data_IF_509434378192
#
_entry.id   IF_509434378192
#
_cell.length_a   1.000
_cell.length_b   1.000
_cell.length_c   1.000
_cell.angle_alpha   90.00
_cell.angle_beta   90.00
_cell.angle_gamma   90.00
#
_symmetry.space_group_name_H-M   'P 1'
#
loop_
_entity.id
_entity.type
_entity.pdbx_description
1 polymer ?
#
# COMPACT_ATOMS: atom_id res chain seq x y z
N UNK A 1 -52.38 -4.29 12.73
CA UNK A 1 -51.47 -3.30 12.14
C UNK A 1 -51.59 -3.31 10.61
N UNK A 2 -51.09 -2.65 9.48
CA UNK A 2 -50.93 -2.77 8.84
C UNK A 2 -49.25 -1.66 8.48
N UNK A 3 -48.49 -2.09 7.79
CA UNK A 3 -47.44 -1.42 7.53
C UNK A 3 -47.04 -1.29 5.76
N UNK A 4 -46.86 -0.17 5.71
CA UNK A 4 -46.41 0.42 4.28
C UNK A 4 -44.87 0.08 4.05
N UNK A 5 -44.41 0.29 3.05
CA UNK A 5 -42.82 -0.01 2.79
C UNK A 5 -42.56 0.55 1.72
N UNK A 6 -41.79 1.72 1.66
CA UNK A 6 -41.09 2.32 0.41
C UNK A 6 -39.65 2.94 0.25
N UNK A 7 -39.34 2.31 -0.34
CA UNK A 7 -37.72 2.63 -0.90
C UNK A 7 -37.55 3.40 -2.19
N UNK A 8 -36.54 4.77 -2.12
CA UNK A 8 -36.42 5.31 -3.14
C UNK A 8 -35.13 5.65 -3.38
N UNK A 9 -34.45 5.51 -4.02
CA UNK A 9 -33.13 5.72 -5.04
C UNK A 9 -32.57 6.01 -6.23
N UNK A 10 -31.50 5.86 -6.75
CA UNK A 10 -31.00 6.38 -8.58
C UNK A 10 -30.73 5.07 -8.94
N UNK A 11 -30.81 3.75 -8.51
CA UNK A 11 -30.93 2.52 -8.50
C UNK A 11 -31.78 1.84 -8.81
N UNK A 12 -32.54 1.89 -9.86
CA UNK A 12 -34.21 1.04 -9.29
C UNK A 12 -33.76 -0.75 -8.94
N UNK A 13 -32.63 -1.40 -9.40
CA UNK A 13 -32.53 -2.55 -9.28
C UNK A 13 -32.30 -2.43 -7.98
N UNK A 14 -31.38 -2.17 -7.54
CA UNK A 14 -31.01 -2.04 -6.19
C UNK A 14 -32.06 -1.69 -5.10
N UNK A 15 -32.98 -0.57 -5.74
CA UNK A 15 -34.60 -0.20 -4.74
C UNK A 15 -35.32 -1.11 -4.84
N UNK A 16 -35.23 -2.43 -5.53
CA UNK A 16 -36.21 -3.15 -5.63
C UNK A 16 -35.64 -4.26 -4.93
N UNK A 17 -34.12 -4.65 -4.93
CA UNK A 17 -33.87 -5.83 -4.11
C UNK A 17 -33.80 -4.96 -2.92
N UNK A 18 -33.84 -4.15 -2.13
CA UNK A 18 -34.29 -3.60 -0.84
C UNK A 18 -35.69 -3.77 -0.35
N UNK A 19 -36.28 -3.54 -1.70
CA UNK A 19 -37.47 -4.49 -0.99
C UNK A 19 -38.06 -5.96 -1.19
N UNK A 20 -37.10 -6.79 -2.04
CA UNK A 20 -36.94 -7.71 -1.43
C UNK A 20 -36.45 -8.47 -0.21
N UNK A 21 -35.74 -7.69 0.03
CA UNK A 21 -35.34 -8.09 1.22
C UNK A 21 -35.92 -7.52 2.85
N UNK A 22 -36.76 -6.44 2.88
CA UNK A 22 -37.11 -6.04 3.68
C UNK A 22 -38.47 -7.10 3.42
N UNK A 23 -39.05 -7.75 2.55
CA UNK A 23 -40.12 -8.09 2.36
C UNK A 23 -40.06 -9.73 2.86
N UNK A 24 -38.67 -10.33 2.68
CA UNK A 24 -38.38 -11.50 3.02
C UNK A 24 -38.04 -11.58 4.64
N UNK A 25 -37.37 -10.58 4.89
CA UNK A 25 -37.56 -10.42 6.37
C UNK A 25 -38.88 -10.02 7.42
N UNK A 26 -39.95 -9.57 6.54
CA UNK A 26 -41.22 -8.93 7.08
C UNK A 26 -41.79 -10.65 6.79
N UNK A 27 -41.68 -11.42 6.28
CA UNK A 27 -42.27 -13.16 5.79
C UNK A 27 -41.91 -13.58 6.91
N UNK A 28 -40.12 -13.48 7.25
CA UNK A 28 -40.07 -14.46 7.87
C UNK A 28 -40.00 -14.35 9.65
N UNK A 29 -40.78 -13.10 9.78
CA UNK A 29 -41.67 -12.47 10.95
C UNK A 29 -43.14 -12.86 11.05
N UNK A 30 -43.56 -13.39 10.17
CA UNK A 30 -45.03 -14.52 10.27
C UNK A 30 -46.09 -12.70 9.24
N UNK A 31 -45.36 -11.59 8.74
CA UNK A 31 -46.16 -10.99 7.99
C UNK A 31 -46.50 -11.38 6.87
N UNK A 32 -47.63 -10.82 6.31
CA UNK A 32 -47.95 -11.30 4.80
C UNK A 32 -47.81 -9.78 4.10
N UNK A 33 -46.99 -10.41 2.84
CA UNK A 33 -46.44 -9.73 2.08
C UNK A 33 -47.62 -9.17 0.72
N UNK A 34 -48.40 -8.25 0.66
CA UNK A 34 -48.84 -7.44 -0.23
C UNK A 34 -48.47 -6.70 -1.22
N UNK A 35 -48.09 -7.26 -2.64
CA UNK A 35 -47.57 -7.00 -3.64
C UNK A 35 -48.06 -5.67 -4.15
N UNK A 36 -47.27 -4.25 -4.23
CA UNK A 36 -47.47 -2.79 -4.80
C UNK A 36 -47.35 -2.92 -6.28
N UNK A 37 -48.16 -2.41 -6.93
CA UNK A 37 -47.91 -1.88 -8.28
C UNK A 37 -47.49 -0.68 -8.59
N UNK A 38 -46.07 -0.14 -9.01
CA UNK A 38 -45.67 1.28 -9.09
C UNK A 38 -45.61 1.74 -10.58
N UNK A 39 -46.53 2.64 -11.06
CA UNK A 39 -46.58 3.10 -12.38
C UNK A 39 -45.48 3.88 -12.43
N UNK A 40 -44.84 4.38 -13.28
CA UNK A 40 -43.38 5.47 -13.81
C UNK A 40 -43.78 5.90 -14.88
N UNK A 41 -44.08 7.27 -14.77
CA UNK A 41 -44.35 8.22 -16.28
C UNK A 41 -43.19 7.62 -17.15
N UNK A 42 -42.42 7.77 -17.16
CA UNK A 42 -41.43 6.89 -17.87
C UNK A 42 -40.88 5.33 -17.95
N UNK A 43 -40.38 4.89 -19.51
CA UNK A 43 -39.84 3.83 -19.41
C UNK A 43 -38.75 3.59 -18.13
N UNK A 44 -38.23 2.85 -17.13
CA UNK A 44 -37.42 2.61 -16.72
C UNK A 44 -36.79 1.06 -16.69
N UNK A 45 -35.25 0.70 -16.37
CA UNK A 45 -34.84 -0.57 -16.60
C UNK A 45 -35.65 -1.75 -16.69
N UNK A 46 -36.89 -1.87 -15.74
CA UNK A 46 -37.53 -3.04 -15.46
C UNK A 46 -39.02 -2.45 -15.94
N UNK A 47 -39.49 -1.39 -16.85
CA UNK A 47 -40.38 -1.12 -17.53
C UNK A 47 -41.01 -0.16 -17.25
N UNK A 48 -42.16 0.58 -17.60
CA UNK A 48 -43.28 1.10 -17.00
C UNK A 48 -43.86 1.20 -15.89
N UNK A 49 -44.25 0.20 -15.75
CA UNK A 49 -45.14 -0.72 -14.26
C UNK A 49 -44.61 -2.31 -13.93
N UNK A 50 -44.02 -1.68 -12.37
CA UNK A 50 -42.80 -2.20 -11.86
C UNK A 50 -43.99 -3.29 -10.49
N UNK A 51 -44.16 -4.33 -10.54
CA UNK A 51 -44.33 -4.68 -9.32
C UNK A 51 -43.78 -5.32 -8.18
N UNK A 52 -43.66 -4.67 -6.86
CA UNK A 52 -42.77 -4.80 -5.78
C UNK A 52 -43.15 -5.50 -4.69
N UNK A 53 -42.44 -6.52 -3.69
CA UNK A 53 -41.31 -7.19 -4.42
C UNK A 53 -41.20 -7.95 -5.35
N UNK A 54 -40.23 -8.48 -6.50
CA UNK A 54 -39.99 -8.50 -7.63
C UNK A 54 -39.00 -9.81 -7.43
N UNK A 55 -39.47 -11.17 -8.20
CA UNK A 55 -38.11 -11.87 -8.65
C UNK A 55 -37.51 -11.46 -9.35
N UNK A 56 -36.13 -10.74 -8.92
CA UNK A 56 -35.11 -10.86 -9.66
C UNK A 56 -34.00 -11.98 -10.12
N UNK A 57 -34.53 -12.97 -9.71
CA UNK A 57 -33.55 -14.44 -10.06
C UNK A 57 -33.02 -14.63 -11.27
N UNK A 58 -31.69 -14.86 -11.60
CA UNK A 58 -31.52 -15.13 -12.90
C UNK A 58 -30.51 -17.00 -12.36
N UNK A 59 -31.28 -17.71 -13.10
CA UNK A 59 -30.77 -18.88 -13.29
C UNK A 59 -29.65 -19.22 -13.94
N UNK A 60 -28.41 -20.13 -13.22
CA UNK A 60 -27.25 -20.30 -14.11
C UNK A 60 -27.25 -21.72 -14.04
N UNK A 61 -26.28 -22.26 -15.37
CA UNK A 61 -26.15 -23.67 -15.33
C UNK A 61 -24.72 -23.67 -15.51
N UNK A 62 -24.53 -24.53 -14.50
CA UNK A 62 -22.65 -24.71 -14.34
C UNK A 62 -22.53 -26.17 -14.38
N UNK A 63 -21.78 -26.71 -15.15
CA UNK A 63 -21.06 -27.90 -15.49
C UNK A 63 -20.32 -28.71 -13.75
N UNK A 64 -20.38 -29.26 -13.55
CA UNK A 64 -20.09 -29.64 -12.06
C UNK A 64 -18.27 -29.84 -12.26
N UNK A 65 -18.01 -30.43 -13.28
CA UNK A 65 -16.12 -29.87 -13.81
C UNK A 65 -15.65 -29.18 -13.02
N UNK A 66 -16.33 -28.00 -13.29
CA UNK A 66 -15.92 -27.09 -12.97
C UNK A 66 -15.48 -26.66 -11.58
N UNK A 67 -16.70 -26.81 -11.00
CA UNK A 67 -16.53 -26.57 -9.15
C UNK A 67 -15.55 -27.22 -9.21
N UNK A 68 -14.98 -28.76 -9.72
CA UNK A 68 -14.72 -29.44 -8.80
C UNK A 68 -12.87 -29.14 -9.24
N UNK A 69 -12.81 -28.55 -10.35
CA UNK A 69 -11.50 -27.97 -11.04
C UNK A 69 -11.44 -26.39 -10.38
N UNK A 70 -12.50 -26.00 -10.09
CA UNK A 70 -11.62 -24.67 -9.10
C UNK A 70 -11.67 -24.53 -7.37
N UNK A 71 -12.49 -26.18 -7.08
CA UNK A 71 -11.92 -26.43 -5.84
C UNK A 71 -10.87 -27.46 -5.69
N UNK A 72 -10.50 -28.23 -6.63
CA UNK A 72 -9.23 -29.09 -6.66
C UNK A 72 -10.01 -30.34 -6.33
N UNK A 73 -10.79 -30.75 -5.89
CA UNK A 73 -11.35 -32.10 -5.30
C UNK A 73 -12.81 -32.25 -6.31
N UNK A 74 -12.64 -33.68 -6.75
CA UNK A 74 -13.57 -34.52 -6.90
C UNK A 74 -14.90 -34.45 -6.08
N UNK A 75 -15.92 -33.88 -6.16
CA UNK A 75 -17.51 -33.86 -5.09
C UNK A 75 -18.29 -34.47 -5.34
N UNK A 76 -18.93 -34.57 -6.88
CA UNK A 76 -19.59 -35.53 -7.28
C UNK A 76 -21.19 -35.04 -7.36
N UNK A 77 -21.81 -35.11 -8.31
CA UNK A 77 -23.36 -33.92 -8.26
C UNK A 77 -23.94 -33.75 -7.12
N UNK A 78 -24.57 -34.99 -6.68
CA UNK A 78 -25.02 -35.43 -5.24
C UNK A 78 -24.80 -34.26 -4.01
N UNK A 79 -23.48 -34.10 -3.91
CA UNK A 79 -22.52 -33.34 -3.05
C UNK A 79 -22.89 -31.84 -2.90
N UNK A 80 -22.24 -31.37 -4.30
CA UNK A 80 -22.80 -30.23 -4.60
C UNK A 80 -23.95 -29.58 -4.76
N UNK A 81 -25.18 -30.70 -5.10
CA UNK A 81 -26.71 -29.87 -5.03
C UNK A 81 -26.47 -30.18 -3.72
N UNK A 82 -26.61 -30.80 -2.96
CA UNK A 82 -26.81 -30.80 -1.32
C UNK A 82 -26.42 -29.82 -0.66
N UNK A 83 -24.59 -29.29 -1.18
CA UNK A 83 -24.17 -28.01 -0.45
C UNK A 83 -24.96 -26.80 -0.78
N UNK A 84 -25.54 -26.71 -2.12
CA UNK A 84 -25.74 -25.15 -2.78
C UNK A 84 -27.47 -25.38 -1.94
N UNK A 85 -27.92 -26.60 -1.92
CA UNK A 85 -29.56 -26.45 -1.26
C UNK A 85 -29.39 -25.62 0.46
N UNK A 86 -28.53 -26.56 1.26
CA UNK A 86 -28.16 -25.88 2.55
C UNK A 86 -27.69 -25.01 2.28
N UNK A 87 -27.30 -23.86 1.44
CA UNK A 87 -27.17 -22.83 1.02
C UNK A 87 -28.61 -21.65 0.81
N UNK A 88 -28.96 -22.26 0.45
CA UNK A 88 -30.42 -21.80 0.36
C UNK A 88 -30.46 -21.52 -1.33
N UNK A 89 -29.79 -22.07 -2.26
CA UNK A 89 -30.40 -22.07 -3.44
C UNK A 89 -31.54 -22.91 -4.06
N UNK A 90 -32.09 -22.37 -4.64
CA UNK A 90 -33.07 -23.44 -5.63
C UNK A 90 -32.03 -24.10 -6.52
N UNK A 91 -31.92 -25.55 -6.57
CA UNK A 91 -31.00 -26.36 -7.35
C UNK A 91 -31.61 -27.69 -8.81
N UNK A 92 -31.30 -27.49 -9.72
CA UNK A 92 -32.01 -28.70 -10.54
C UNK A 92 -30.51 -29.09 -11.22
N UNK A 93 -30.89 -30.23 -10.90
CA UNK A 93 -28.86 -31.18 -11.32
C UNK A 93 -29.86 -32.35 -12.67
N UNK A 94 -29.19 -32.06 -13.44
CA UNK A 94 -28.94 -32.97 -14.66
C UNK A 94 -27.77 -33.36 -15.33
N UNK A 95 -27.62 -33.87 -16.46
CA UNK A 95 -26.84 -34.14 -17.36
C UNK A 95 -25.49 -33.60 -17.05
N UNK A 96 -24.83 -34.08 -15.86
CA UNK A 96 -23.41 -33.29 -15.50
C UNK A 96 -23.20 -32.03 -15.15
N UNK A 97 -24.65 -31.51 -15.18
CA UNK A 97 -24.74 -29.97 -14.76
C UNK A 97 -25.43 -29.67 -13.68
N UNK A 98 -25.42 -28.81 -12.68
CA UNK A 98 -26.43 -28.17 -12.09
C UNK A 98 -26.67 -27.15 -12.22
N UNK A 99 -28.47 -26.67 -12.73
CA UNK A 99 -28.68 -25.30 -12.74
C UNK A 99 -29.38 -24.66 -11.39
N UNK A 100 -28.47 -23.52 -11.00
CA UNK A 100 -28.58 -23.00 -9.43
C UNK A 100 -29.40 -21.61 -9.63
N UNK A 101 -30.50 -21.04 -8.92
CA UNK A 101 -31.29 -20.28 -8.58
C UNK A 101 -30.90 -19.32 -7.16
N UNK A 102 -30.28 -18.08 -7.42
CA UNK A 102 -30.40 -17.32 -5.76
C UNK A 102 -31.59 -17.46 -5.11
N UNK A 103 -31.82 -17.35 -4.23
CA UNK A 103 -33.23 -16.90 -3.26
C UNK A 103 -33.48 -14.95 -3.65
N UNK A 104 -34.58 -14.79 -3.68
CA UNK A 104 -35.15 -13.06 -4.26
C UNK A 104 -34.43 -12.19 -3.74
N UNK A 105 -33.92 -12.30 -1.98
CA UNK A 105 -33.01 -11.28 -1.54
C UNK A 105 -31.81 -11.84 -1.60
N UNK A 106 -31.52 -12.04 -2.65
CA UNK A 106 -29.81 -12.16 -2.89
C UNK A 106 -29.29 -11.83 -4.13
N UNK A 107 -28.56 -10.92 -4.76
CA UNK A 107 -28.27 -10.81 -6.09
C UNK A 107 -26.98 -10.50 -6.37
N UNK A 108 -26.13 -11.51 -5.82
CA UNK A 108 -24.71 -11.47 -6.11
C UNK A 108 -24.25 -12.09 -6.93
N UNK A 109 -25.03 -13.20 -7.40
CA UNK A 109 -24.69 -14.19 -8.40
C UNK A 109 -24.12 -13.74 -9.42
N UNK A 110 -23.10 -13.34 -9.95
CA UNK A 110 -22.54 -12.61 -11.31
C UNK A 110 -22.06 -13.42 -11.85
N UNK A 111 -20.89 -14.33 -11.41
CA UNK A 111 -19.77 -14.94 -11.81
C UNK A 111 -20.16 -16.96 -11.27
N UNK A 112 -19.62 -17.86 -12.29
CA UNK A 112 -19.53 -19.51 -11.92
C UNK A 112 -18.73 -19.26 -10.38
N UNK A 113 -17.86 -19.08 -10.08
CA UNK A 113 -16.92 -18.56 -8.99
C UNK A 113 -17.91 -18.09 -7.80
N UNK A 114 -19.20 -17.38 -7.62
CA UNK A 114 -19.94 -17.44 -6.36
C UNK A 114 -20.38 -18.68 -6.24
N UNK A 115 -20.87 -19.72 -7.55
CA UNK A 115 -21.14 -20.86 -6.97
C UNK A 115 -20.36 -21.88 -6.08
N UNK A 116 -18.72 -21.47 -6.84
CA UNK A 116 -17.99 -22.62 -6.38
C UNK A 116 -17.81 -21.95 -4.63
N UNK A 117 -17.79 -20.47 -4.37
CA UNK A 117 -17.18 -20.37 -3.12
C UNK A 117 -18.27 -20.62 -2.43
N UNK A 118 -19.45 -20.25 -2.25
CA UNK A 118 -20.87 -20.75 -1.69
C UNK A 118 -21.41 -22.65 -1.93
N UNK A 119 -20.52 -23.36 -2.36
CA UNK A 119 -19.79 -24.41 -1.74
C UNK A 119 -18.82 -24.97 -1.15
N UNK A 120 -18.00 -24.09 -1.19
CA UNK A 120 -17.13 -24.18 -0.61
C UNK A 120 -17.45 -23.79 0.77
N UNK A 121 -17.93 -23.00 1.14
CA UNK A 121 -18.62 -22.34 2.69
C UNK A 121 -19.70 -23.47 3.10
N UNK A 122 -20.19 -23.98 2.61
CA UNK A 122 -21.21 -24.64 2.83
C UNK A 122 -20.82 -26.07 3.22
N UNK A 123 -19.48 -26.24 2.57
CA UNK A 123 -18.59 -27.38 2.92
C UNK A 123 -17.71 -27.44 4.38
N UNK A 124 -17.87 -26.12 4.47
CA UNK A 124 -16.30 -25.27 5.49
C UNK A 124 -15.10 -25.71 4.86
N UNK A 125 -14.16 -24.60 4.76
CA UNK A 125 -12.77 -24.81 4.07
C UNK A 125 -11.52 -26.10 4.70
N UNK A 126 -12.08 -26.74 5.96
CA UNK A 126 -11.10 -27.42 6.66
C UNK A 126 -11.58 -28.71 5.83
N UNK A 127 -12.48 -28.84 5.01
CA UNK A 127 -12.67 -30.53 4.66
C UNK A 127 -11.98 -30.53 3.02
N UNK A 128 -11.27 -29.09 2.69
CA UNK A 128 -10.33 -29.65 1.44
C UNK A 128 -8.98 -29.60 2.21
N UNK A 129 -8.52 -30.86 1.22
CA UNK A 129 -7.08 -31.40 1.39
C UNK A 129 -6.17 -29.94 1.00
N UNK A 130 -5.01 -29.44 1.77
CA UNK A 130 -3.83 -28.86 1.15
C UNK A 130 -2.96 -29.31 -0.16
N UNK A 131 -3.42 -28.26 -1.44
CA UNK A 131 -2.30 -29.24 -2.53
C UNK A 131 -1.07 -28.24 -2.80
N UNK A 132 0.10 -28.46 -2.57
CA UNK A 132 1.30 -28.02 -2.59
C UNK A 132 1.34 -27.51 -4.43
N UNK A 133 1.83 -26.57 -4.78
CA UNK A 133 1.71 -26.01 -6.39
C UNK A 133 3.13 -27.24 -6.86
N UNK A 134 2.67 -27.51 -8.37
CA UNK A 134 3.94 -28.67 -8.26
C UNK A 134 4.36 -27.87 -9.48
N UNK A 135 4.17 -26.48 -9.72
CA UNK A 135 5.77 -25.63 -10.58
C UNK A 135 6.39 -25.35 -9.82
N UNK A 136 7.75 -25.75 -10.25
CA UNK A 136 9.11 -24.71 -9.25
C UNK A 136 9.44 -23.82 -9.97
N UNK A 137 9.27 -22.85 -9.40
CA UNK A 137 10.09 -21.69 -9.51
C UNK A 137 11.02 -21.03 -8.75
N UNK A 138 12.60 -21.07 -8.86
CA UNK A 138 13.77 -19.94 -8.44
C UNK A 138 13.39 -18.69 -8.13
N UNK A 139 13.29 -18.30 -6.85
CA UNK A 139 13.19 -16.82 -6.49
C UNK A 139 14.33 -16.31 -6.54
N UNK A 140 14.61 -15.07 -6.29
CA UNK A 140 15.70 -14.21 -6.43
C UNK A 140 15.09 -12.59 -6.27
N UNK A 141 16.23 -12.28 -5.00
CA UNK A 141 16.20 -10.82 -4.58
C UNK A 141 16.42 -10.02 -5.82
N UNK A 142 15.88 -8.89 -6.16
CA UNK A 142 15.56 -7.49 -6.52
C UNK A 142 17.58 -6.91 -6.49
N UNK A 143 17.98 -6.33 -7.89
CA UNK A 143 18.96 -6.19 -7.79
C UNK A 143 19.88 -4.92 -6.97
N UNK A 144 17.97 -4.51 -6.47
CA UNK A 144 17.62 -3.08 -5.34
C UNK A 144 17.54 -3.63 -3.87
N UNK A 145 17.44 -4.61 -3.90
CA UNK A 145 17.36 -5.24 -2.68
C UNK A 145 18.88 -6.13 -2.20
N UNK A 146 19.45 -6.44 -2.83
CA UNK A 146 20.96 -6.75 -2.97
C UNK A 146 22.00 -5.90 -2.44
N UNK A 147 21.48 -4.94 -3.32
CA UNK A 147 22.67 -3.51 -3.13
C UNK A 147 22.15 -2.84 -1.35
N UNK A 148 20.90 -2.65 -1.10
CA UNK A 148 20.14 -2.19 0.25
C UNK A 148 20.49 -3.08 0.82
N UNK A 149 20.41 -4.39 1.24
CA UNK A 149 20.72 -5.20 2.76
C UNK A 149 22.32 -5.57 2.54
N UNK A 150 22.79 -5.41 1.56
CA UNK A 150 24.89 -5.22 1.62
C UNK A 150 25.00 -3.76 2.45
N UNK A 151 24.53 -2.79 1.86
CA UNK A 151 24.65 -1.28 1.89
C UNK A 151 24.11 -1.47 3.90
N UNK A 152 23.24 -1.76 4.04
CA UNK A 152 22.73 -2.14 5.64
C UNK A 152 23.67 -2.89 6.52
N UNK A 153 24.09 -4.32 6.35
CA UNK A 153 24.91 -4.66 6.71
C UNK A 153 26.23 -3.66 6.86
N UNK A 154 27.12 -3.19 5.92
CA UNK A 154 27.81 -2.50 6.07
C UNK A 154 28.00 -1.59 7.56
N UNK A 155 26.85 -0.60 7.26
CA UNK A 155 26.75 0.51 8.23
C UNK A 155 26.42 -0.16 9.58
N UNK A 156 25.76 -0.84 9.82
CA UNK A 156 25.98 -2.26 11.05
C UNK A 156 27.20 -2.19 11.25
N UNK A 157 28.21 -2.89 10.39
CA UNK A 157 29.42 -3.15 10.95
C UNK A 157 30.27 -1.67 10.94
N UNK A 158 29.91 -0.89 10.49
CA UNK A 158 30.18 1.07 10.94
C UNK A 158 30.09 1.48 12.54
N UNK A 159 29.16 0.35 12.77
CA UNK A 159 29.04 0.70 14.34
C UNK A 159 27.42 2.04 14.22
N UNK A 160 26.57 2.36 13.10
CA UNK A 160 25.67 2.71 12.99
C UNK A 160 24.24 1.90 13.39
N UNK A 161 23.47 2.25 14.29
CA UNK A 161 21.97 1.70 14.58
C UNK A 161 20.91 1.49 13.24
N UNK A 162 20.20 1.06 12.51
CA UNK A 162 19.76 1.04 11.94
C UNK A 162 18.14 1.56 12.07
N UNK A 163 17.10 2.61 11.93
CA UNK A 163 16.15 3.69 11.92
C UNK A 163 14.95 2.85 10.88
N UNK A 164 13.76 2.76 11.54
CA UNK A 164 12.79 2.94 10.29
C UNK A 164 12.04 4.55 10.54
N UNK A 165 11.65 4.76 9.65
CA UNK A 165 10.87 5.54 9.71
C UNK A 165 9.52 6.02 8.78
N UNK A 166 8.96 6.75 9.18
CA UNK A 166 7.27 7.08 8.54
C UNK A 166 7.62 7.72 7.13
N UNK A 167 7.38 7.24 6.11
CA UNK A 167 7.63 7.79 4.83
C UNK A 167 6.61 9.25 4.58
N UNK A 168 5.62 8.86 5.32
CA UNK A 168 4.58 10.53 5.07
C UNK A 168 4.94 11.42 6.72
N UNK A 169 5.27 12.32 6.42
CA UNK A 169 5.39 13.70 7.08
C UNK A 169 4.89 15.32 6.98
N UNK A 170 5.45 15.92 7.26
CA UNK A 170 5.00 17.78 7.42
C UNK A 170 5.74 18.58 6.11
N UNK A 171 5.31 19.11 5.00
CA UNK A 171 6.37 20.08 4.36
C UNK A 171 7.41 21.09 5.68
N UNK A 172 6.92 21.37 6.60
CA UNK A 172 7.30 22.17 7.89
C UNK A 172 8.45 21.02 7.95
N UNK A 173 8.54 19.68 8.27
CA UNK A 173 9.64 18.69 8.65
C UNK A 173 10.13 18.53 7.23
N UNK A 174 10.21 18.21 6.74
CA UNK A 174 10.95 17.60 5.15
C UNK A 174 11.79 19.09 4.50
N UNK A 175 11.21 20.25 4.32
CA UNK A 175 12.08 21.36 3.69
C UNK A 175 11.78 22.20 4.84
N UNK A 176 11.07 23.15 5.80
CA UNK A 176 11.01 23.95 6.30
C UNK A 176 12.25 24.20 7.14
N UNK A 177 12.37 23.11 8.24
CA UNK A 177 13.48 22.70 9.10
C UNK A 177 14.59 22.55 8.83
N UNK A 178 14.25 22.13 7.38
CA UNK A 178 15.87 21.87 6.48
C UNK A 178 16.51 23.16 5.92
N UNK A 179 15.23 24.35 6.18
CA UNK A 179 15.56 25.58 5.00
C UNK A 179 15.47 25.13 3.65
N UNK A 180 15.32 24.68 3.24
CA UNK A 180 14.83 24.02 1.70
C UNK A 180 13.59 24.43 0.94
N UNK A 181 12.25 24.99 1.60
CA UNK A 181 11.07 25.43 0.96
C UNK A 181 10.91 26.17 -0.11
N UNK A 182 11.22 27.41 -0.04
CA UNK A 182 11.81 27.96 -1.43
C UNK A 182 13.23 27.61 -2.59
N UNK A 183 13.87 25.99 -2.25
CA UNK A 183 14.94 26.00 -3.41
C UNK A 183 14.26 24.68 -3.94
N UNK A 184 14.97 24.32 -5.35
CA UNK A 184 15.17 23.44 -6.09
C UNK A 184 15.23 21.80 -5.61
N UNK A 185 15.63 21.64 -4.00
CA UNK A 185 15.92 21.19 -3.13
C UNK A 185 14.65 20.53 -2.27
N UNK A 186 13.33 21.58 -2.41
CA UNK A 186 12.34 21.71 -1.90
C UNK A 186 11.21 21.09 -2.47
N UNK A 187 11.35 20.59 -3.62
CA UNK A 187 10.04 19.78 -4.51
C UNK A 187 9.65 18.40 -3.48
N UNK A 188 8.62 18.10 -3.78
CA UNK A 188 7.77 17.25 -2.80
C UNK A 188 6.25 16.76 -3.41
N UNK A 189 6.36 15.55 -3.08
CA UNK A 189 4.92 14.80 -3.51
C UNK A 189 4.03 15.29 -1.74
N UNK A 190 2.95 15.93 -2.78
CA UNK A 190 1.85 15.82 -1.86
C UNK A 190 0.88 15.40 -1.35
N UNK A 191 0.12 15.30 -0.11
CA UNK A 191 -0.98 14.38 -0.32
C UNK A 191 -2.03 14.97 -0.75
N UNK A 192 -3.31 14.82 -1.32
CA UNK A 192 -4.41 15.56 -1.22
C UNK A 192 -5.47 14.75 -0.27
N UNK A 193 -6.34 15.95 0.49
CA UNK A 193 -7.13 15.42 1.11
C UNK A 193 -6.76 14.79 2.49
N UNK A 194 -5.77 15.37 3.24
CA UNK A 194 -5.44 14.55 4.44
C UNK A 194 -6.19 15.01 5.61
N UNK A 195 -5.91 14.09 6.26
CA UNK A 195 -7.05 13.92 8.01
C UNK A 195 -6.20 14.76 8.86
N UNK A 196 -4.62 14.73 8.31
CA UNK A 196 -3.69 15.82 9.37
C UNK A 196 -2.57 15.87 8.89
N UNK A 197 -2.16 17.48 9.00
CA UNK A 197 -1.10 18.06 8.21
C UNK A 197 0.30 17.53 8.82
N UNK A 198 0.29 16.43 9.91
CA UNK A 198 1.35 15.90 10.00
C UNK A 198 1.76 14.74 8.98
N UNK A 199 0.66 14.43 7.83
CA UNK A 199 1.22 13.49 7.32
C UNK A 199 0.96 13.79 5.52
N UNK A 200 1.24 15.14 5.58
CA UNK A 200 0.99 15.69 4.44
C UNK A 200 1.59 15.92 2.79
N UNK A 201 2.95 15.04 3.34
CA UNK A 201 3.54 15.05 2.17
C UNK A 201 4.40 14.02 2.55
N UNK A 202 5.67 13.36 1.50
CA UNK A 202 5.97 12.07 1.34
C UNK A 202 7.47 12.99 1.53
N UNK A 203 8.44 12.05 2.38
CA UNK A 203 9.44 12.48 2.15
C UNK A 203 10.24 12.39 0.85
N UNK A 204 10.87 13.51 0.54
CA UNK A 204 12.20 13.58 -0.54
C UNK A 204 13.31 12.78 -0.46
N UNK A 205 13.64 12.37 0.96
CA UNK A 205 15.07 12.13 1.36
C UNK A 205 15.15 11.93 3.04
N UNK A 206 16.19 11.00 3.38
CA UNK A 206 16.00 10.54 4.39
C UNK A 206 16.56 11.22 6.00
N UNK A 207 17.62 11.91 5.55
CA UNK A 207 17.53 13.05 6.56
C UNK A 207 17.07 13.41 7.37
N UNK A 208 15.79 14.69 7.06
CA UNK A 208 15.30 15.02 7.96
C UNK A 208 14.34 14.03 8.99
N UNK A 209 13.96 12.67 8.89
CA UNK A 209 13.53 11.63 9.36
C UNK A 209 14.53 11.31 10.67
N UNK A 210 15.48 11.13 9.82
CA UNK A 210 16.77 10.59 11.67
C UNK A 210 17.18 12.22 12.26
N UNK A 211 17.24 13.36 11.76
CA UNK A 211 17.34 14.35 13.01
C UNK A 211 16.18 14.42 13.47
N UNK A 212 14.84 13.92 13.17
CA UNK A 212 13.92 14.10 14.02
C UNK A 212 14.01 12.88 15.18
N UNK A 213 14.83 11.91 15.14
CA UNK A 213 15.12 10.74 15.95
C UNK A 213 15.82 11.22 16.93
N UNK A 214 17.10 12.00 16.25
CA UNK A 214 18.18 12.92 16.85
C UNK A 214 17.55 13.43 17.77
N UNK A 215 16.53 14.41 17.75
CA UNK A 215 16.13 15.41 18.37
C UNK A 215 15.17 14.87 19.90
N UNK A 216 14.76 13.58 19.59
CA UNK A 216 14.10 12.40 20.20
C UNK A 216 15.15 12.05 21.38
N UNK A 217 16.20 11.47 21.25
CA UNK A 217 17.13 10.65 21.28
C UNK A 217 17.95 12.12 22.31
N UNK A 218 18.21 12.52 22.34
CA UNK A 218 18.74 13.93 23.12
C UNK A 218 19.46 13.66 24.93
N UNK A 219 18.44 12.68 25.36
CA UNK A 219 18.73 11.93 26.79
C UNK A 219 19.21 10.70 26.66
N UNK A 220 19.72 9.87 25.38
CA UNK A 220 20.58 8.88 25.61
C UNK A 220 22.14 9.32 25.15
N UNK A 221 23.13 8.30 26.16
CA UNK A 221 24.31 8.57 25.67
C UNK A 221 25.14 8.92 24.58
N UNK A 222 25.95 9.92 23.88
CA UNK A 222 27.05 9.67 22.86
C UNK A 222 27.90 9.36 22.71
N UNK A 223 28.42 9.02 21.35
CA UNK A 223 28.18 8.92 20.50
C UNK A 223 26.99 8.55 19.36
N UNK A 224 25.76 9.14 19.10
CA UNK A 224 24.47 8.71 18.43
C UNK A 224 25.21 8.19 16.52
N UNK A 225 25.12 7.24 16.21
CA UNK A 225 25.24 6.55 14.78
C UNK A 225 23.94 6.29 14.20
N UNK A 226 23.43 6.74 13.75
CA UNK A 226 21.73 6.47 12.98
C UNK A 226 22.19 6.28 11.38
N UNK A 227 20.79 5.32 11.19
CA UNK A 227 21.46 5.07 9.91
C UNK A 227 19.52 4.83 9.40
N UNK A 228 19.14 5.07 7.92
CA UNK A 228 18.06 4.42 7.56
C UNK A 228 18.31 4.29 5.80
N UNK A 229 17.75 2.94 5.18
CA UNK A 229 17.49 2.89 3.75
C UNK A 229 16.38 2.04 3.78
N UNK A 230 15.98 3.53 3.24
CA UNK A 230 14.46 3.41 2.47
C UNK A 230 14.02 4.05 1.33
N UNK A 231 12.66 4.46 1.00
CA UNK A 231 12.20 4.36 -0.11
C UNK A 231 11.70 6.09 0.10
N UNK A 232 12.38 7.10 -1.00
CA UNK A 232 11.83 8.79 -0.97
C UNK A 232 11.00 8.90 -2.15
N UNK A 233 10.40 9.58 -2.12
CA UNK A 233 8.95 10.19 -3.72
C UNK A 233 10.01 11.28 -4.06
N UNK A 234 10.52 11.12 -5.04
CA UNK A 234 11.08 12.12 -6.15
C UNK A 234 10.19 13.05 -6.99
N UNK A 235 9.23 13.89 -7.03
CA UNK A 235 8.91 14.87 -7.91
C UNK A 235 9.66 14.06 -9.41
N UNK A 236 8.56 13.48 -10.59
CA UNK A 236 9.16 13.42 -11.98
C UNK A 236 8.24 13.57 -12.88
N UNK A 237 8.21 14.63 -13.21
CA UNK A 237 6.88 15.01 -14.82
C UNK A 237 6.92 13.75 -15.51
N UNK A 238 8.02 13.33 -15.86
CA UNK A 238 8.04 12.81 -17.39
C UNK A 238 7.42 11.43 -17.16
N UNK A 239 7.74 10.67 -15.52
CA UNK A 239 7.00 9.47 -15.05
C UNK A 239 5.52 9.14 -15.09
N UNK A 240 5.22 8.32 -15.45
CA UNK A 240 3.50 7.97 -15.34
C UNK A 240 2.94 8.41 -14.42
N UNK A 241 3.21 8.00 -13.01
CA UNK A 241 2.10 8.20 -11.62
C UNK A 241 3.04 10.07 -11.32
N UNK A 242 3.77 10.94 -12.07
CA UNK A 242 4.04 11.82 -12.07
C UNK A 242 5.32 12.26 -10.69
N UNK A 243 5.95 10.87 -10.56
CA UNK A 243 6.79 10.74 -9.37
C UNK A 243 7.43 9.77 -9.25
N UNK A 244 8.72 9.35 -8.76
CA UNK A 244 9.12 8.10 -8.92
C UNK A 244 9.85 8.29 -7.56
N UNK A 245 9.91 6.68 -7.02
CA UNK A 245 10.35 5.92 -6.23
C UNK A 245 11.60 5.25 -5.74
N UNK A 246 12.49 6.36 -5.08
CA UNK A 246 14.07 5.91 -5.21
C UNK A 246 14.48 4.90 -3.91
N UNK A 247 15.31 4.23 -3.50
CA UNK A 247 15.53 3.49 -2.37
C UNK A 247 16.75 4.61 -2.10
N UNK A 248 17.29 5.52 -0.68
CA UNK A 248 17.83 6.36 -0.35
C UNK A 248 18.56 5.80 1.20
N UNK A 249 19.54 5.91 1.44
CA UNK A 249 20.67 5.62 2.60
C UNK A 249 20.99 6.71 2.96
N UNK A 250 20.28 7.24 4.11
CA UNK A 250 20.69 8.45 5.23
C UNK A 250 21.07 7.43 6.46
N UNK A 251 22.54 8.89 6.45
CA UNK A 251 23.10 8.01 7.98
C UNK A 251 23.67 9.28 8.30
N UNK A 252 23.42 9.90 9.95
CA UNK A 252 23.49 10.81 11.16
C UNK A 252 24.43 10.63 11.92
N UNK A 253 26.06 11.25 12.10
CA UNK A 253 26.51 11.37 13.71
C UNK A 253 26.59 12.21 13.94
N UNK A 254 25.84 11.78 15.64
CA UNK A 254 25.90 13.01 16.12
C UNK A 254 26.97 12.79 17.58
N UNK A 255 27.53 14.14 17.97
CA UNK A 255 28.44 14.41 19.21
C UNK A 255 29.34 15.71 19.54
N UNK A 256 29.42 15.91 20.23
CA UNK A 256 30.06 17.23 20.57
C UNK A 256 31.71 17.62 19.62
N UNK A 257 32.41 16.40 19.45
CA UNK A 257 33.07 16.46 18.48
C UNK A 257 33.14 16.42 16.70
N UNK A 258 31.73 15.78 16.34
CA UNK A 258 31.14 15.52 15.16
C UNK A 258 31.65 17.09 14.27
N UNK A 259 32.81 15.70 12.89
CA UNK A 259 33.22 17.04 12.12
C UNK A 259 33.24 16.21 10.56
N UNK A 260 32.96 16.90 9.51
CA UNK A 260 33.12 16.28 8.20
C UNK A 260 33.81 15.06 7.89
N UNK A 261 35.37 14.54 8.30
CA UNK A 261 36.15 13.63 7.89
C UNK A 261 35.79 12.64 8.52
N UNK A 262 34.74 12.53 9.66
CA UNK A 262 34.45 11.22 10.64
C UNK A 262 33.27 10.88 9.62
N UNK A 263 32.28 11.31 9.16
CA UNK A 263 31.59 10.79 8.21
C UNK A 263 31.83 10.69 6.85
N UNK A 264 32.92 11.13 6.42
CA UNK A 264 33.45 10.77 5.16
C UNK A 264 34.10 9.55 5.34
N UNK A 265 35.02 9.47 6.04
CA UNK A 265 35.44 8.02 6.31
C UNK A 265 34.96 6.66 6.22
N UNK A 266 33.16 6.66 6.72
CA UNK A 266 32.57 5.96 6.77
C UNK A 266 32.02 6.39 5.70
N UNK A 267 31.54 6.90 4.72
CA UNK A 267 31.05 7.18 3.36
C UNK A 267 32.21 6.24 1.72
N UNK A 268 33.35 6.47 2.14
CA UNK A 268 34.82 5.88 1.70
C UNK A 268 34.92 4.33 2.10
N UNK A 269 34.58 3.86 3.00
CA UNK A 269 34.56 2.17 3.68
C UNK A 269 33.16 1.79 2.86
N UNK A 270 32.10 2.45 2.65
CA UNK A 270 31.15 2.02 2.52
C UNK A 270 31.29 1.69 0.92
N UNK A 271 31.47 2.79 -0.29
CA UNK A 271 31.94 2.77 -1.11
C UNK A 271 32.91 1.79 -1.51
N UNK A 272 33.61 1.50 -0.94
CA UNK A 272 35.10 0.43 -1.23
C UNK A 272 34.55 -0.77 -1.03
N UNK A 273 33.52 -0.91 -0.17
CA UNK A 273 32.77 -2.38 0.16
C UNK A 273 31.52 -2.71 -1.03
N UNK A 274 31.24 -1.80 -1.55
CA UNK A 274 30.18 -1.93 -2.31
C UNK A 274 31.26 -1.75 -4.13
N UNK A 275 32.02 -1.60 -4.00
CA UNK A 275 33.28 -2.04 -5.22
C UNK A 275 32.67 -0.60 -6.46
N UNK A 276 32.05 0.71 -5.97
CA UNK A 276 32.41 1.67 -6.65
C UNK A 276 32.88 2.78 -5.90
N UNK A 277 33.69 3.53 -7.18
CA UNK A 277 34.52 5.15 -7.52
C UNK A 277 33.41 6.00 -7.50
N UNK A 278 34.00 7.18 -6.59
CA UNK A 278 32.97 8.13 -6.12
C UNK A 278 34.02 9.80 -6.27
N UNK A 279 33.27 10.79 -6.52
CA UNK A 279 34.17 11.91 -6.22
C UNK A 279 33.22 12.64 -5.29
N UNK A 280 33.81 13.66 -4.80
CA UNK A 280 32.87 14.67 -3.98
C UNK A 280 33.49 15.99 -4.43
N UNK A 281 32.45 16.72 -4.81
CA UNK A 281 32.17 18.11 -5.92
C UNK A 281 31.64 18.99 -4.37
N UNK A 282 32.44 20.21 -3.92
CA UNK A 282 32.06 21.12 -3.40
C UNK A 282 30.94 21.86 -4.01
N UNK A 283 29.09 21.86 -2.92
CA UNK A 283 28.07 22.39 -3.20
C UNK A 283 27.27 23.07 -2.27
N UNK A 284 26.76 24.52 -2.49
CA UNK A 284 26.17 25.21 -1.54
C UNK A 284 24.90 24.48 -1.43
N UNK A 285 24.04 24.12 -0.25
CA UNK A 285 23.01 23.46 0.58
C UNK A 285 22.57 24.17 1.79
N UNK A 286 21.39 24.94 1.52
CA UNK A 286 21.36 25.53 2.73
C UNK A 286 21.02 24.86 4.34
N UNK A 287 20.75 23.58 3.74
CA UNK A 287 20.89 22.57 5.24
C UNK A 287 22.13 22.28 5.77
N UNK A 288 23.60 22.48 4.83
CA UNK A 288 24.65 22.26 5.42
C UNK A 288 25.42 23.34 6.24
N UNK A 289 26.31 23.43 6.60
CA UNK A 289 27.10 24.28 6.72
C UNK A 289 27.95 24.88 5.52
N UNK A 290 28.15 26.39 5.45
CA UNK A 290 29.12 26.73 4.02
C UNK A 290 30.77 26.04 4.16
N UNK A 291 30.31 25.85 2.76
CA UNK A 291 31.85 25.29 2.50
C UNK A 291 32.12 24.00 3.27
N UNK A 292 31.29 23.11 3.89
CA UNK A 292 31.24 22.17 4.94
C UNK A 292 30.16 20.94 4.03
N UNK A 293 29.44 20.85 2.98
CA UNK A 293 29.14 19.88 1.73
C UNK A 293 29.15 20.06 0.29
N UNK A 294 29.34 18.83 0.51
CA UNK A 294 30.21 18.22 -0.79
C UNK A 294 28.89 17.10 -1.31
N UNK A 295 28.83 17.38 -3.02
CA UNK A 295 27.70 16.35 -3.78
C UNK A 295 28.69 14.68 -4.20
N UNK A 296 28.07 13.81 -3.85
CA UNK A 296 28.66 12.78 -4.04
C UNK A 296 27.88 12.35 -5.77
N UNK A 297 29.46 11.99 -6.70
CA UNK A 297 29.63 11.73 -7.58
C UNK A 297 30.04 11.06 -8.40
N UNK A 298 28.86 10.12 -8.79
CA UNK A 298 29.46 8.18 -9.71
C UNK A 298 29.55 9.02 -11.07
N UNK A 299 30.46 8.41 -11.79
CA UNK A 299 30.53 8.98 -13.26
C UNK A 299 30.18 10.39 -13.86
N UNK A 300 30.68 11.38 -13.17
CA UNK A 300 30.09 12.30 -12.95
C UNK A 300 28.61 12.66 -13.03
N UNK A 301 27.56 11.92 -12.37
CA UNK A 301 25.96 11.84 -12.31
C UNK A 301 25.63 11.75 -11.03
N UNK A 302 24.98 13.13 -9.92
CA UNK A 302 24.65 13.47 -8.68
C UNK A 302 24.24 11.89 -7.86
N UNK A 303 24.46 11.09 -7.05
CA UNK A 303 24.11 10.61 -6.47
C UNK A 303 23.48 10.21 -4.76
N UNK A 304 23.65 11.81 -4.28
CA UNK A 304 24.04 12.03 -3.20
C UNK A 304 24.31 13.32 -2.37
N UNK A 305 24.28 13.61 -1.01
CA UNK A 305 24.93 14.75 -1.02
C UNK A 305 25.76 14.52 0.90
N UNK A 306 26.55 15.04 1.53
CA UNK A 306 27.50 14.68 2.54
C UNK A 306 27.78 15.83 2.99
N UNK A 307 27.91 16.32 4.42
CA UNK A 307 28.14 17.84 5.09
C UNK A 307 27.87 17.81 6.43
N UNK A 308 28.30 18.73 7.04
CA UNK A 308 27.88 19.42 8.41
C UNK A 308 26.91 19.85 8.52
N UNK A 309 25.77 19.46 9.47
CA UNK A 309 24.67 19.88 9.54
C UNK A 309 24.49 21.72 9.75
N UNK A 310 23.78 22.69 9.13
CA UNK A 310 24.19 23.98 9.29
C UNK A 310 23.23 24.09 11.02
N UNK A 311 24.07 25.29 11.56
CA UNK A 311 23.55 25.21 13.09
C UNK A 311 22.11 25.70 13.43
N UNK A 312 21.27 26.86 12.28
CA UNK A 312 19.88 27.13 12.39
C UNK A 312 19.22 25.75 11.71
N UNK A 313 19.48 24.84 11.13
CA UNK A 313 19.00 23.42 11.18
C UNK A 313 18.87 22.86 12.28
N UNK A 314 19.94 23.06 12.99
CA UNK A 314 19.98 22.30 14.49
C UNK A 314 19.28 22.78 15.23
N UNK A 315 19.03 24.05 15.44
CA UNK A 315 17.90 24.97 16.23
C UNK A 315 16.73 24.51 16.14
N UNK A 316 16.13 24.60 14.62
CA UNK A 316 14.86 24.29 14.40
C UNK A 316 14.43 22.83 14.49
N UNK A 317 15.31 21.95 14.38
CA UNK A 317 15.13 20.31 15.31
C UNK A 317 15.35 20.16 16.97
N UNK A 318 15.53 21.25 17.29
CA UNK A 318 16.05 21.40 19.29
C UNK A 318 17.27 20.23 19.14
N UNK A 319 17.97 20.24 18.30
CA UNK A 319 19.67 19.26 18.51
C UNK A 319 20.43 20.28 18.99
N UNK A 320 21.16 19.97 20.22
CA UNK A 320 22.28 20.92 20.64
C UNK A 320 23.90 20.37 20.10
N UNK A 321 23.66 19.27 19.96
CA UNK A 321 25.24 18.57 19.34
C UNK A 321 25.38 19.12 17.89
N UNK A 322 26.77 19.15 17.49
CA UNK A 322 26.69 19.14 16.01
C UNK A 322 26.75 17.49 15.42
N UNK A 323 26.38 18.01 14.09
CA UNK A 323 25.74 16.86 13.48
C UNK A 323 26.27 16.59 11.99
N UNK A 324 26.87 15.31 11.32
CA UNK A 324 27.44 15.46 10.59
C UNK A 324 26.69 13.90 9.33
N UNK A 325 26.19 14.35 7.95
CA UNK A 325 25.11 13.91 7.41
C UNK A 325 25.55 13.25 6.13
N UNK A 326 24.75 12.00 5.79
CA UNK A 326 25.40 12.53 4.13
C UNK A 326 23.26 11.22 3.72
N UNK A 327 23.51 11.42 2.88
CA UNK A 327 21.93 10.95 2.17
C UNK A 327 22.42 10.51 0.58
N UNK A 328 21.83 9.27 0.24
CA UNK A 328 22.86 8.21 -0.98
C UNK A 328 21.74 7.67 -1.44
N UNK A 329 22.04 8.03 -2.73
CA UNK A 329 20.91 7.33 -3.57
C UNK A 329 21.44 5.73 -4.01
N UNK A 330 20.49 4.81 -3.35
CA UNK A 330 21.63 3.28 -3.90
C UNK A 330 20.34 2.88 -5.12
N UNK A 331 18.98 3.58 -5.42
CA UNK A 331 18.88 2.94 -6.85
C UNK A 331 19.55 3.66 -7.85
N UNK A 332 20.55 4.73 -7.58
CA UNK A 332 21.43 5.15 -8.79
C UNK A 332 22.44 4.27 -8.62
N UNK A 333 22.80 3.64 -7.62
CA UNK A 333 24.08 2.99 -8.11
C UNK A 333 24.13 1.91 -8.85
N UNK A 334 22.69 0.75 -9.09
CA UNK A 334 22.33 -0.05 -9.92
C UNK A 334 22.35 -0.10 -11.35
N UNK A 335 22.66 1.41 -11.97
CA UNK A 335 22.47 2.09 -13.35
C UNK A 335 23.68 1.29 -14.33
N UNK A 336 24.67 0.24 -13.66
CA UNK A 336 25.59 -0.23 -14.94
C UNK A 336 24.87 -1.34 -15.08
N UNK A 337 24.99 -1.09 -16.80
CA UNK A 337 24.67 -1.91 -17.59
C UNK A 337 26.08 -2.46 -17.60
#
# INVERSE_FOLDING_TARGET
DQLFVEVTGTDLPMVVLTLNIFAANLADRGATIEPILVEYSTRTSLGKRVTTPQDLKRSKTIPIHTIEQALGQELGIKVVQQALEVYGYEVSAGKGSVRVKLPPYRQDLMHTMDVVEDVAMSRGYAEFTPVMPAQFTVGGLSRIEQVSDRARELMVGLGFQEIISNILGSPEQYSGHMRIDETEWGQMVKVDNVMTLNFSCLRQWILPSLLRIEAASSRAFYPHRLFEAGDVAIPDATHESGSRTETVLGAVIAHAAAHFSEIHSCLDTLFYYLGKEYRLEPVPHPSFLEGRAGRILIADKPVGIIGEIHPEVLERWQITMPVVAFDLNLSQLIIER
#
